data_IF_578309391525
#
_entry.id   IF_578309391525
#
_cell.length_a   1.000
_cell.length_b   1.000
_cell.length_c   1.000
_cell.angle_alpha   90.00
_cell.angle_beta   90.00
_cell.angle_gamma   90.00
#
_symmetry.space_group_name_H-M   'P 1'
#
loop_
_entity.id
_entity.type
_entity.pdbx_description
1 polymer ?
#
# COMPACT_ATOMS: atom_id res chain seq x y z
N UNK A 1 19.68 11.83 -2.06
CA UNK A 1 18.66 10.78 -1.73
C UNK A 1 17.59 11.76 -0.68
N UNK A 2 18.17 12.37 0.35
CA UNK A 2 17.86 13.66 1.36
C UNK A 2 16.40 14.28 0.42
N UNK A 3 16.71 15.02 -0.39
CA UNK A 3 15.64 15.66 -1.31
C UNK A 3 14.74 14.81 -1.18
N UNK A 4 14.89 13.89 -2.19
CA UNK A 4 14.18 12.56 -2.53
C UNK A 4 12.87 11.95 -1.55
N UNK A 5 13.90 11.61 -0.44
CA UNK A 5 12.91 11.07 1.18
C UNK A 5 11.84 12.81 1.56
N UNK A 6 12.38 13.63 1.18
CA UNK A 6 11.46 14.85 1.21
C UNK A 6 10.16 15.12 0.84
N UNK A 7 10.26 14.26 -0.51
CA UNK A 7 8.87 14.86 -1.90
C UNK A 7 8.48 13.64 -1.77
N UNK A 8 8.69 12.65 -1.98
CA UNK A 8 8.14 11.85 -2.64
C UNK A 8 6.90 10.98 -2.22
N UNK A 9 6.75 11.82 -0.75
CA UNK A 9 5.25 11.72 -0.41
C UNK A 9 4.01 12.85 -1.50
N UNK A 10 4.79 13.87 -1.73
CA UNK A 10 3.76 14.83 -2.08
C UNK A 10 3.71 14.48 -3.41
N UNK A 11 4.84 13.85 -3.97
CA UNK A 11 4.81 13.04 -5.69
C UNK A 11 4.07 12.00 -5.66
N UNK A 12 3.51 11.21 -4.93
CA UNK A 12 2.60 10.46 -4.33
C UNK A 12 1.19 10.96 -4.71
N UNK A 13 1.08 12.25 -4.09
CA UNK A 13 -0.14 12.69 -4.02
C UNK A 13 -0.54 13.16 -5.45
N UNK A 14 0.88 13.65 -5.94
CA UNK A 14 0.41 14.38 -7.64
C UNK A 14 -0.08 13.00 -8.26
N UNK A 15 0.58 11.71 -8.15
CA UNK A 15 0.53 10.78 -9.29
C UNK A 15 -1.26 10.63 -8.29
N UNK A 16 -1.52 10.34 -7.90
CA UNK A 16 -2.72 10.63 -6.94
C UNK A 16 -4.32 11.19 -8.02
N UNK A 17 -3.83 12.53 -7.74
CA UNK A 17 -4.61 13.37 -8.63
C UNK A 17 -4.75 13.02 -9.77
N UNK A 18 -3.51 12.61 -10.72
CA UNK A 18 -3.75 12.26 -12.10
C UNK A 18 -4.24 11.07 -12.23
N UNK A 19 -4.36 9.99 -11.19
CA UNK A 19 -5.14 8.50 -11.32
C UNK A 19 -6.43 9.15 -11.49
N UNK A 20 -7.23 9.93 -10.82
CA UNK A 20 -8.26 10.38 -10.41
C UNK A 20 -8.75 11.26 -11.76
N UNK A 21 -7.83 11.84 -11.85
CA UNK A 21 -8.26 12.99 -13.18
C UNK A 21 -8.74 12.17 -14.49
N UNK A 22 -7.78 10.84 -14.85
CA UNK A 22 -8.05 9.81 -15.91
C UNK A 22 -8.71 9.05 -15.58
N UNK A 23 -9.48 9.10 -14.48
CA UNK A 23 -10.65 7.98 -14.01
C UNK A 23 -12.31 8.95 -14.41
N UNK A 24 -12.06 10.18 -14.56
CA UNK A 24 -13.24 11.12 -14.43
C UNK A 24 -13.25 11.04 -15.97
N UNK A 25 -12.33 11.60 -16.58
CA UNK A 25 -11.60 11.96 -17.84
C UNK A 25 -12.17 10.45 -18.52
N UNK A 26 -12.46 9.45 -18.29
CA UNK A 26 -12.48 7.76 -19.13
C UNK A 26 -13.93 7.13 -18.63
N UNK A 27 -14.60 8.56 -17.22
CA UNK A 27 -15.62 7.24 -16.93
C UNK A 27 -16.40 6.80 -17.41
N UNK A 28 -16.88 7.00 -18.40
CA UNK A 28 -17.86 6.49 -19.38
C UNK A 28 -17.06 5.56 -19.99
N UNK A 29 -15.99 5.34 -20.41
CA UNK A 29 -14.98 4.23 -21.05
C UNK A 29 -14.92 3.10 -21.00
N UNK A 30 -14.50 3.35 -19.39
CA UNK A 30 -13.73 2.05 -18.61
C UNK A 30 -15.00 1.49 -18.01
N UNK A 31 -14.69 0.26 -18.04
CA UNK A 31 -15.82 -1.00 -17.31
C UNK A 31 -15.18 -1.05 -15.64
N UNK A 32 -15.48 -1.72 -14.93
CA UNK A 32 -15.84 -1.40 -13.92
C UNK A 32 -14.68 -2.02 -12.96
N UNK A 33 -13.94 -2.67 -13.37
CA UNK A 33 -11.94 -3.03 -13.65
C UNK A 33 -11.15 -2.58 -13.46
N UNK A 34 -11.20 -1.72 -15.12
CA UNK A 34 -10.57 -0.30 -14.81
C UNK A 34 -11.04 0.67 -14.24
N UNK A 35 -12.37 1.02 -13.73
CA UNK A 35 -12.75 2.72 -13.03
C UNK A 35 -11.66 1.89 -11.66
N UNK A 36 -11.86 0.76 -10.99
CA UNK A 36 -11.49 0.67 -9.87
C UNK A 36 -9.74 0.81 -9.75
N UNK A 37 -9.03 0.46 -10.70
CA UNK A 37 -7.80 0.23 -10.49
C UNK A 37 -7.10 1.64 -10.13
N UNK A 38 -7.49 3.18 -10.86
CA UNK A 38 -7.26 4.29 -10.26
C UNK A 38 -7.40 4.63 -8.69
N UNK A 39 -8.72 4.31 -7.81
CA UNK A 39 -9.16 4.15 -7.05
C UNK A 39 -8.30 3.50 -6.17
N UNK A 40 -7.77 1.77 -6.23
CA UNK A 40 -6.62 1.29 -5.52
C UNK A 40 -5.16 1.89 -5.69
N UNK A 41 -4.51 2.59 -6.58
CA UNK A 41 -3.62 3.58 -6.44
C UNK A 41 -3.51 4.28 -5.48
N UNK A 42 -5.02 5.45 -5.70
CA UNK A 42 -5.18 6.33 -4.51
C UNK A 42 -5.21 5.92 -3.37
N UNK A 43 -5.81 4.79 -3.06
CA UNK A 43 -6.27 4.23 -1.94
C UNK A 43 -4.56 3.92 -1.63
N UNK A 44 -3.86 3.30 -2.15
CA UNK A 44 -2.49 3.26 -1.87
C UNK A 44 -1.37 4.65 -0.92
N UNK A 45 -1.80 5.68 -1.84
CA UNK A 45 -1.27 6.73 -1.56
C UNK A 45 -1.64 7.47 -0.11
N UNK A 46 -3.12 7.21 0.09
CA UNK A 46 -3.82 7.82 1.42
C UNK A 46 -3.49 6.79 2.48
N UNK A 47 -2.99 5.55 1.97
CA UNK A 47 -2.68 4.52 3.33
C UNK A 47 -1.23 5.57 3.49
N UNK A 48 -0.36 5.33 2.72
CA UNK A 48 1.08 5.78 2.96
C UNK A 48 1.21 6.67 3.13
N UNK A 49 0.18 7.90 3.47
CA UNK A 49 -0.09 9.42 4.24
C UNK A 49 -0.15 8.82 5.72
N UNK A 50 -1.19 8.04 5.89
CA UNK A 50 -1.60 7.76 7.27
C UNK A 50 -0.43 6.95 8.20
N UNK A 51 0.27 6.09 7.42
CA UNK A 51 1.83 5.48 8.09
C UNK A 51 2.62 6.82 8.37
N UNK A 52 2.84 7.87 7.31
CA UNK A 52 4.29 8.68 7.14
C UNK A 52 3.61 9.67 7.98
N UNK A 53 2.71 10.16 8.00
CA UNK A 53 1.88 11.30 8.70
C UNK A 53 0.69 11.97 9.42
N UNK A 54 -0.06 10.84 9.16
CA UNK A 54 -1.49 11.36 9.52
C UNK A 54 -2.07 10.18 9.93
N UNK A 55 -1.94 9.73 11.39
CA UNK A 55 -1.35 10.12 12.23
C UNK A 55 0.56 10.21 12.33
N UNK A 56 1.07 9.18 11.05
CA UNK A 56 2.09 8.66 11.35
C UNK A 56 2.43 7.85 12.17
N UNK A 57 3.69 7.03 12.33
CA UNK A 57 4.56 6.09 13.54
C UNK A 57 4.25 4.97 12.96
N UNK A 58 3.66 4.19 11.37
CA UNK A 58 3.58 2.50 11.46
C UNK A 58 5.21 1.68 11.86
N UNK A 59 6.36 2.34 11.13
CA UNK A 59 7.72 2.18 11.56
C UNK A 59 7.45 1.98 12.73
N UNK A 60 7.57 2.50 13.91
CA UNK A 60 7.59 2.75 15.48
C UNK A 60 6.26 1.06 15.55
N UNK A 61 5.68 0.62 15.26
CA UNK A 61 4.94 -0.14 15.47
C UNK A 61 6.04 -1.61 14.78
N UNK A 62 6.22 -1.45 13.51
CA UNK A 62 6.90 -2.14 13.04
C UNK A 62 8.03 -2.70 13.49
N UNK A 63 8.64 -2.06 13.27
CA UNK A 63 10.43 -2.10 13.80
C UNK A 63 10.69 -2.27 15.71
N UNK A 64 9.18 -2.60 16.06
CA UNK A 64 9.36 -2.05 17.46
C UNK A 64 10.10 -1.60 18.42
N UNK A 65 9.96 0.22 17.77
CA UNK A 65 11.06 1.30 18.06
C UNK A 65 12.17 1.72 17.52
N UNK A 66 12.75 0.47 16.98
CA UNK A 66 14.41 0.63 15.95
C UNK A 66 13.90 1.91 15.49
N UNK A 67 14.57 2.51 14.75
CA UNK A 67 14.24 4.19 13.72
C UNK A 67 14.78 3.39 12.83
N UNK A 68 15.57 2.72 12.08
CA UNK A 68 16.49 2.34 10.96
C UNK A 68 16.20 1.20 10.68
N UNK A 69 15.62 0.12 10.97
CA UNK A 69 15.59 -1.65 11.23
C UNK A 69 14.65 -2.13 11.84
N UNK A 70 14.34 -3.21 11.63
CA UNK A 70 14.40 -3.70 10.23
C UNK A 70 14.18 -2.74 8.57
N UNK A 71 12.98 -1.92 9.10
CA UNK A 71 12.72 -0.81 8.04
C UNK A 71 13.39 0.57 8.31
N UNK A 72 13.81 0.86 7.17
CA UNK A 72 14.73 2.50 7.23
C UNK A 72 13.93 2.86 6.30
N UNK A 73 13.45 4.91 6.67
CA UNK A 73 12.79 5.71 5.70
C UNK A 73 12.82 5.43 3.63
N UNK A 74 14.18 4.97 3.73
CA UNK A 74 14.44 4.49 2.43
C UNK A 74 14.13 3.18 2.08
N UNK A 75 13.93 2.26 3.23
CA UNK A 75 13.36 0.56 2.37
C UNK A 75 11.72 1.16 2.30
N UNK A 76 11.49 1.34 3.07
CA UNK A 76 9.75 2.20 3.08
C UNK A 76 9.21 2.92 1.98
N UNK A 77 10.34 3.92 1.80
CA UNK A 77 9.85 4.74 0.37
C UNK A 77 9.73 3.89 -0.69
N UNK A 78 10.93 3.13 -1.00
CA UNK A 78 11.12 1.94 -2.03
C UNK A 78 10.31 1.23 -2.29
N UNK A 79 9.80 0.42 -1.05
CA UNK A 79 8.63 -0.29 -1.45
C UNK A 79 7.34 0.27 -1.48
N UNK A 80 6.97 1.39 -0.78
CA UNK A 80 5.78 2.05 -1.32
C UNK A 80 5.29 2.75 -2.45
N UNK A 81 6.57 2.93 -2.81
CA UNK A 81 6.46 4.62 -4.23
C UNK A 81 6.62 3.32 -5.67
N UNK A 82 7.36 2.35 -5.45
CA UNK A 82 7.60 0.86 -6.30
C UNK A 82 6.09 0.45 -6.55
N UNK A 83 5.01 0.25 -5.51
CA UNK A 83 3.74 -0.11 -5.60
C UNK A 83 2.77 0.95 -6.26
N UNK A 84 2.72 1.91 -6.08
CA UNK A 84 2.38 3.23 -6.69
C UNK A 84 2.87 3.37 -7.96
N UNK A 85 3.85 2.94 -8.79
CA UNK A 85 4.40 3.38 -10.15
C UNK A 85 3.50 2.13 -10.74
N UNK A 86 3.88 0.96 -10.37
CA UNK A 86 2.95 0.20 -11.17
C UNK A 86 1.67 -0.28 -11.30
N UNK A 87 1.30 0.10 -9.76
CA UNK A 87 -0.53 0.26 -10.06
C UNK A 87 -0.48 1.31 -11.11
N UNK A 88 0.31 2.94 -11.36
CA UNK A 88 -0.07 3.61 -12.38
C UNK A 88 0.06 2.83 -13.53
N UNK A 89 0.83 2.49 -14.34
CA UNK A 89 1.20 1.80 -14.90
C UNK A 89 0.25 0.85 -15.64
N UNK A 90 -0.22 0.27 -14.66
CA UNK A 90 -1.71 -0.67 -14.58
C UNK A 90 -2.87 0.29 -15.06
N UNK A 91 -3.20 1.71 -14.97
CA UNK A 91 -3.81 2.24 -15.17
C UNK A 91 -4.01 2.50 -16.24
N UNK A 92 -2.78 3.35 -16.72
CA UNK A 92 -2.46 3.74 -17.97
C UNK A 92 -2.55 2.41 -18.77
N UNK A 93 -1.94 1.35 -18.97
CA UNK A 93 -1.87 0.29 -19.78
C UNK A 93 -3.16 -0.35 -20.02
N UNK A 94 -4.25 0.02 -18.51
CA UNK A 94 -5.52 -0.49 -18.98
C UNK A 94 -5.46 -1.86 -18.03
N UNK A 95 -6.37 -1.76 -16.81
CA UNK A 95 -6.76 -2.76 -15.93
C UNK A 95 -7.66 -3.85 -16.94
N UNK A 96 -7.35 -5.51 -16.64
CA UNK A 96 -7.91 -6.78 -16.99
C UNK A 96 -7.89 -7.77 -16.13
N UNK A 97 -8.11 -8.83 -15.88
CA UNK A 97 -8.75 -9.60 -14.87
C UNK A 97 -7.40 -10.38 -13.87
N UNK A 98 -6.22 -10.47 -15.12
CA UNK A 98 -5.03 -10.43 -14.27
C UNK A 98 -4.51 -9.91 -13.23
N UNK A 99 -4.31 -8.32 -14.16
CA UNK A 99 -4.36 -6.99 -13.10
C UNK A 99 -5.16 -6.19 -11.80
N UNK A 100 -6.30 -7.22 -12.04
CA UNK A 100 -7.35 -6.89 -11.23
C UNK A 100 -7.20 -7.69 -9.98
N UNK A 101 -6.66 -9.14 -10.10
CA UNK A 101 -6.63 -10.28 -9.45
C UNK A 101 -5.39 -9.64 -8.58
N UNK A 102 -4.16 -9.10 -9.18
CA UNK A 102 -2.40 -8.43 -8.14
C UNK A 102 -3.60 -7.39 -7.54
N UNK A 103 -4.09 -6.23 -7.91
CA UNK A 103 -5.24 -5.55 -6.82
C UNK A 103 -6.01 -5.59 -5.71
N UNK A 104 -6.73 -6.80 -6.53
CA UNK A 104 -7.50 -7.68 -4.72
C UNK A 104 -6.54 -8.10 -4.08
N UNK A 105 -5.09 -8.52 -4.13
CA UNK A 105 -4.28 -9.43 -3.52
C UNK A 105 -3.83 -8.71 -2.52
N UNK A 106 -3.12 -7.32 -2.96
CA UNK A 106 -2.90 -6.41 -2.32
C UNK A 106 -3.38 -5.53 -1.51
N UNK A 107 -4.74 -5.29 -2.29
CA UNK A 107 -5.96 -4.63 -1.33
C UNK A 107 -6.39 -5.71 0.35
N UNK A 108 -6.06 -7.16 -0.32
CA UNK A 108 -6.11 -8.34 0.92
C UNK A 108 -5.32 -7.99 1.93
N UNK A 109 -4.23 -8.16 1.10
CA UNK A 109 -3.17 -7.82 2.22
C UNK A 109 -3.49 -6.62 3.12
N UNK A 110 -3.23 -5.32 2.65
CA UNK A 110 -3.48 -4.17 3.96
C UNK A 110 -4.27 -4.53 4.46
N UNK A 111 -5.43 -5.08 4.56
CA UNK A 111 -6.59 -5.56 5.26
C UNK A 111 -6.09 -6.79 6.48
N UNK A 112 -5.77 -7.72 5.83
CA UNK A 112 -5.14 -8.94 6.69
C UNK A 112 -3.93 -8.07 8.10
N UNK A 113 -2.56 -6.92 7.22
CA UNK A 113 -1.47 -6.61 7.65
C UNK A 113 -2.61 -6.05 8.99
N UNK A 114 -2.99 -4.49 8.86
CA UNK A 114 -3.54 -3.49 9.38
C UNK A 114 -4.59 -3.79 9.98
N UNK A 115 -5.66 -4.67 9.61
CA UNK A 115 -6.89 -5.11 10.43
C UNK A 115 -6.84 -6.27 11.26
N UNK A 116 -5.90 -6.61 11.20
CA UNK A 116 -5.55 -8.42 12.02
C UNK A 116 -4.03 -8.41 12.87
N UNK A 117 -3.12 -8.67 11.47
CA UNK A 117 -1.22 -8.63 12.65
C UNK A 117 -1.34 -7.28 13.11
N UNK A 118 -1.38 -6.44 12.29
CA UNK A 118 -0.58 -5.01 13.78
C UNK A 118 -1.64 -4.23 14.28
N UNK A 119 -2.84 -4.59 14.15
CA UNK A 119 -4.35 -4.23 15.43
C UNK A 119 -3.76 -5.37 16.35
N UNK A 120 -3.44 -6.63 16.59
CA UNK A 120 -3.16 -7.80 17.45
C UNK A 120 -1.42 -7.20 18.39
N UNK A 121 -0.32 -6.74 17.58
CA UNK A 121 0.99 -6.09 17.85
C UNK A 121 0.18 -4.97 18.61
N UNK A 122 -0.38 -3.73 18.25
CA UNK A 122 -0.40 -2.59 19.26
C UNK A 122 -1.00 -2.94 20.29
N UNK A 123 -2.38 -3.81 20.06
CA UNK A 123 -2.90 -3.94 21.41
C UNK A 123 -2.11 -5.03 22.33
N UNK A 124 -1.29 -5.41 21.72
CA UNK A 124 -0.55 -6.45 22.89
C UNK A 124 0.64 -5.87 23.57
N UNK A 125 1.43 -4.62 22.79
CA UNK A 125 1.99 -3.72 23.37
C UNK A 125 2.14 -2.84 24.04
N UNK A 126 0.75 -1.52 23.34
CA UNK A 126 0.55 -0.77 23.82
C UNK A 126 -0.80 -0.05 24.41
N UNK A 127 -1.36 -1.42 24.38
CA UNK A 127 -3.08 -1.78 24.57
C UNK A 127 -4.12 -1.05 23.68
N UNK A 128 -3.63 -0.87 22.45
CA UNK A 128 -4.86 -0.01 22.03
C UNK A 128 -4.90 -0.54 20.37
N UNK A 129 -5.60 -0.51 20.05
CA UNK A 129 -6.76 -1.37 18.55
C UNK A 129 -6.37 -0.87 17.43
N UNK A 130 -5.37 0.30 17.52
CA UNK A 130 -5.33 1.24 16.12
C UNK A 130 -4.26 1.06 15.82
N UNK A 131 -3.71 1.01 14.34
CA UNK A 131 -2.27 1.34 14.04
C UNK A 131 -2.17 2.37 12.74
N UNK A 132 -1.16 3.13 12.39
CA UNK A 132 -0.95 3.81 11.79
C UNK A 132 -1.19 2.83 10.28
N UNK A 133 -2.57 2.93 9.29
CA UNK A 133 -2.46 2.55 8.31
C UNK A 133 -3.73 1.60 8.39
N UNK A 134 -4.60 1.79 9.15
CA UNK A 134 -5.59 0.59 9.56
C UNK A 134 -6.80 1.77 9.52
N UNK A 135 -7.16 2.67 9.29
CA UNK A 135 -8.35 3.43 8.68
C UNK A 135 -8.25 3.65 7.46
N UNK A 136 -7.57 3.14 6.03
CA UNK A 136 -7.52 3.45 5.15
C UNK A 136 -7.52 1.75 4.70
N UNK A 137 -6.94 0.70 5.47
CA UNK A 137 -7.03 -0.76 5.55
C UNK A 137 -8.55 -1.00 5.25
N UNK A 138 -9.18 -0.32 6.62
CA UNK A 138 -10.51 -0.94 6.40
C UNK A 138 -11.32 -0.27 5.65
N UNK A 139 -11.18 1.18 5.51
CA UNK A 139 -12.49 2.10 4.63
C UNK A 139 -12.12 1.85 3.30
N UNK A 140 -10.96 1.96 2.59
CA UNK A 140 -10.66 2.17 1.59
C UNK A 140 -10.36 0.64 0.95
N UNK A 141 -9.50 -0.16 1.27
CA UNK A 141 -8.94 -1.28 0.99
C UNK A 141 -9.65 -2.67 1.08
N UNK A 142 -10.30 -2.73 2.23
CA UNK A 142 -11.56 -3.82 2.14
C UNK A 142 -12.58 -3.53 0.82
N UNK A 143 -13.26 -2.02 1.34
CA UNK A 143 -14.45 -2.14 -0.17
C UNK A 143 -13.68 -2.53 -1.36
N UNK A 144 -12.52 -2.19 -1.46
CA UNK A 144 -11.93 -2.16 -3.02
C UNK A 144 -11.91 -3.73 -3.11
N UNK A 145 -11.18 -4.42 -1.96
CA UNK A 145 -10.76 -6.24 -2.51
C UNK A 145 -12.73 -6.53 -2.44
N UNK A 146 -13.38 -6.15 -1.82
CA UNK A 146 -14.75 -6.38 -2.21
C UNK A 146 -15.35 -6.63 -3.63
N UNK A 147 -15.06 -4.79 -3.91
CA UNK A 147 -15.51 -4.75 -5.38
C UNK A 147 -14.90 -5.91 -6.30
N UNK A 148 -13.45 -5.54 -6.52
CA UNK A 148 -12.65 -6.51 -7.38
C UNK A 148 -13.14 -7.59 -7.33
N UNK A 149 -13.14 -8.26 -6.17
CA UNK A 149 -13.94 -9.84 -6.17
C UNK A 149 -15.34 -10.39 -7.24
N UNK A 150 -15.98 -9.30 -6.52
CA UNK A 150 -17.62 -9.11 -7.67
C UNK A 150 -17.32 -8.95 -8.60
N UNK A 151 -16.57 -8.16 -9.01
CA UNK A 151 -16.48 -7.81 -10.30
C UNK A 151 -15.40 -8.98 -11.25
N UNK A 152 -14.84 -9.36 -10.74
CA UNK A 152 -14.21 -10.67 -11.35
C UNK A 152 -14.97 -11.90 -11.13
N UNK A 153 -15.39 -12.00 -10.25
CA UNK A 153 -16.91 -13.20 -10.15
C UNK A 153 -18.02 -13.29 -11.67
N UNK A 154 -18.54 -11.81 -11.59
CA UNK A 154 -19.29 -11.43 -12.60
C UNK A 154 -18.75 -11.54 -13.73
N UNK A 155 -17.22 -11.20 -13.92
CA UNK A 155 -16.08 -11.42 -15.39
C UNK A 155 -15.99 -12.51 -16.06
N UNK A 156 -15.94 -13.81 -14.79
CA UNK A 156 -15.84 -14.86 -15.30
C UNK A 156 -13.89 -14.91 -15.94
N UNK A 157 -13.15 -14.87 -15.09
CA UNK A 157 -11.98 -15.24 -15.34
C UNK A 157 -11.45 -16.56 -16.29
N UNK A 158 -10.46 -17.12 -17.17
CA UNK A 158 -10.45 -17.76 -17.39
C UNK A 158 -9.46 -18.79 -16.01
N UNK A 159 -9.45 -19.82 -15.82
CA UNK A 159 -7.98 -20.41 -14.83
C UNK A 159 -6.80 -19.72 -15.41
N UNK A 160 -6.40 -20.14 -16.72
CA UNK A 160 -5.16 -19.50 -16.72
C UNK A 160 -5.06 -17.99 -16.31
N UNK A 161 -5.78 -17.02 -16.70
CA UNK A 161 -5.57 -15.33 -16.18
C UNK A 161 -5.88 -15.27 -14.13
N UNK A 162 -6.31 -16.57 -13.66
CA UNK A 162 -6.32 -16.40 -12.25
C UNK A 162 -5.29 -17.05 -11.75
N UNK A 163 -4.84 -17.97 -12.55
CA UNK A 163 -3.09 -18.78 -12.36
C UNK A 163 -1.82 -17.22 -12.36
N UNK A 164 -2.20 -17.05 -13.37
CA UNK A 164 -1.78 -15.55 -13.79
C UNK A 164 -1.33 -14.22 -12.62
N UNK A 165 -2.92 -14.11 -13.27
CA UNK A 165 -2.87 -13.01 -11.50
C UNK A 165 -2.15 -13.53 -10.52
N UNK A 166 -2.42 -14.75 -9.88
CA UNK A 166 -1.49 -15.22 -8.72
C UNK A 166 -0.19 -14.87 -8.70
N UNK A 167 0.29 -15.40 -9.92
CA UNK A 167 1.78 -15.31 -9.83
C UNK A 167 2.47 -14.05 -10.01
N UNK A 168 1.88 -13.08 -10.81
CA UNK A 168 2.06 -12.09 -10.86
C UNK A 168 1.87 -11.30 -9.55
N UNK A 169 0.74 -11.61 -8.77
CA UNK A 169 0.50 -10.79 -7.64
C UNK A 169 1.77 -11.57 -6.50
N UNK A 170 2.62 -12.58 -6.32
CA UNK A 170 3.62 -13.10 -5.92
C UNK A 170 4.77 -12.51 -6.11
N UNK A 171 4.57 -12.13 -7.44
CA UNK A 171 6.15 -11.48 -8.04
C UNK A 171 6.12 -10.26 -7.71
N UNK A 172 4.77 -9.49 -7.76
CA UNK A 172 5.06 -7.80 -7.47
C UNK A 172 4.80 -7.66 -5.65
N UNK A 173 4.75 -8.76 -5.15
CA UNK A 173 4.88 -8.23 -3.71
C UNK A 173 6.27 -8.69 -2.99
N UNK A 174 6.94 -9.81 -3.86
CA UNK A 174 8.10 -10.13 -3.94
C UNK A 174 9.11 -9.33 -3.79
N UNK A 175 8.80 -8.37 -5.36
CA UNK A 175 9.59 -7.17 -5.54
C UNK A 175 9.60 -5.98 -5.15
N UNK A 176 8.32 -5.81 -4.70
CA UNK A 176 7.70 -4.42 -4.60
C UNK A 176 8.21 -4.43 -2.97
N UNK A 177 7.83 -5.29 -1.91
CA UNK A 177 8.30 -5.44 -0.51
C UNK A 177 9.37 -6.53 -0.06
N UNK A 178 9.79 -7.63 -0.41
CA UNK A 178 10.70 -8.78 0.12
C UNK A 178 11.99 -8.59 -0.54
N UNK A 179 12.19 -7.93 -1.32
CA UNK A 179 13.81 -7.29 -2.14
C UNK A 179 14.11 -6.43 -1.64
N UNK A 180 12.99 -5.19 -1.21
CA UNK A 180 13.61 -3.44 -0.91
C UNK A 180 14.01 -4.26 0.39
N UNK A 181 12.97 -4.78 1.38
CA UNK A 181 13.74 -5.06 3.01
C UNK A 181 15.03 -5.96 3.02
N UNK A 182 14.87 -7.22 2.16
CA UNK A 182 16.10 -7.56 2.16
C UNK A 182 17.53 -6.89 1.59
N UNK A 183 17.51 -6.24 0.88
CA UNK A 183 18.63 -5.57 0.33
C UNK A 183 18.67 -4.08 0.93
N UNK A 184 18.08 -3.64 1.42
CA UNK A 184 17.82 -2.43 2.19
C UNK A 184 17.72 -2.31 3.57
N UNK A 185 17.25 -3.26 4.32
CA UNK A 185 17.57 -3.53 5.76
C UNK A 185 18.94 -3.18 6.38
N UNK A 186 19.41 -2.41 6.91
CA UNK A 186 20.84 -2.46 7.68
C UNK A 186 20.70 -1.46 8.81
N UNK A 187 20.83 -2.07 10.17
CA UNK A 187 21.40 -1.62 11.02
C UNK A 187 22.03 -0.56 11.25
N UNK A 188 22.68 -0.03 10.14
CA UNK A 188 23.33 1.40 10.37
C UNK A 188 23.38 2.25 9.00
N UNK A 189 21.64 2.03 8.75
CA UNK A 189 21.28 3.11 7.53
C UNK A 189 21.25 4.06 8.32
N UNK A 190 21.62 5.50 7.51
CA UNK A 190 21.87 6.79 8.27
C UNK A 190 19.90 7.42 7.98
N UNK A 191 18.88 6.77 7.08
CA UNK A 191 17.42 7.08 6.81
C UNK A 191 16.63 6.47 8.13
N UNK A 192 16.95 7.20 9.24
CA UNK A 192 16.23 6.86 10.35
C UNK A 192 14.65 7.46 10.80
N UNK A 193 13.97 6.89 10.92
CA UNK A 193 12.87 7.82 11.11
C UNK A 193 12.52 8.81 12.09
N UNK A 194 12.38 9.80 12.63
CA UNK A 194 12.26 10.22 13.74
C UNK A 194 11.29 10.41 14.51
N UNK A 195 10.20 10.36 13.87
CA UNK A 195 8.43 10.86 14.72
C UNK A 195 8.24 9.22 14.74
N UNK A 196 7.59 9.44 16.31
CA UNK A 196 6.89 8.09 16.34
C UNK A 196 5.70 7.98 15.94
N UNK A 197 5.12 9.32 15.83
CA UNK A 197 3.55 10.04 15.24
C UNK A 197 2.71 9.79 16.80
N UNK A 198 1.67 8.12 15.88
CA UNK A 198 0.46 7.90 16.90
C UNK A 198 1.02 7.68 18.07
N UNK A 199 2.10 6.70 18.15
CA UNK A 199 2.59 6.19 19.53
C UNK A 199 3.85 7.12 20.54
N UNK A 200 3.87 8.20 20.44
CA UNK A 200 4.95 9.38 20.82
C UNK A 200 4.12 9.46 22.33
N UNK A 201 2.83 9.56 22.92
CA UNK A 201 2.07 9.64 23.93
C UNK A 201 1.92 7.77 24.30
N UNK A 202 2.03 7.05 24.02
CA UNK A 202 1.90 5.93 24.55
C UNK A 202 3.55 4.79 24.71
N UNK A 203 4.22 5.22 24.26
CA UNK A 203 5.96 4.75 24.69
C UNK A 203 6.28 5.07 25.86
N UNK A 204 5.31 6.17 26.70
CA UNK A 204 5.69 6.30 28.26
C UNK A 204 5.39 5.44 29.40
#
# INVERSE_FOLDING_TARGET
>A
MDLWLSIWLYASLAIAVVNLALLVRHWKEWDALKRLAPLAVTALVLHVWEEWRIPGGFWYLYNGGVPNYPMSQLTDMVTNFSGIVLGTIVVLYGANSITSIVMLAISGMEVMVHGVILRGKSEALYGVSYNPGMLTALCCFLPLAILFLVFLIRKRPKLRQILLGVVFAVIVNFACVALPEAFLADPASPYEFTDPGFYSNLAE
#
